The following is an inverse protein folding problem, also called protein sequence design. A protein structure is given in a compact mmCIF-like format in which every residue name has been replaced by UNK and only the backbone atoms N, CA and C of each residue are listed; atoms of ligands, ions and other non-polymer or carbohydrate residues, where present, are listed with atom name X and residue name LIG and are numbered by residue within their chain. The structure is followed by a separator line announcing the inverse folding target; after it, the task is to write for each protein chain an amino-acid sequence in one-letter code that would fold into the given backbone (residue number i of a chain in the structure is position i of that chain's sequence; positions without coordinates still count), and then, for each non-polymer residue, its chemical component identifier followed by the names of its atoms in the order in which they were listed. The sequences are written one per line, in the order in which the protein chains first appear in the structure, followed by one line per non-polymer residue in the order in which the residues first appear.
data_IF_132846691894
#
_entry.id   IF_132846691894
#
_cell.length_a   1.000
_cell.length_b   1.000
_cell.length_c   1.000
_cell.angle_alpha   90.00
_cell.angle_beta   90.00
_cell.angle_gamma   90.00
#
_symmetry.space_group_name_H-M   'P 1'
#
loop_
_entity.id
_entity.type
_entity.pdbx_description
1 polymer ?
#
# COMPACT_ATOMS: atom_id res chain seq x y z
N UNK A 1 -24.84 12.95 20.89
CA UNK A 1 -24.77 12.53 19.93
C UNK A 1 -25.57 13.17 19.27
N UNK A 2 -24.35 13.93 18.28
CA UNK A 2 -25.47 15.23 17.91
C UNK A 2 -23.99 15.88 16.21
N UNK A 3 -23.00 15.43 16.49
CA UNK A 3 -21.95 15.86 15.58
C UNK A 3 -22.02 15.32 14.20
N UNK A 4 -22.47 14.22 13.80
CA UNK A 4 -22.93 13.61 12.52
C UNK A 4 -23.91 13.55 11.67
N UNK A 5 -25.35 14.32 12.51
CA UNK A 5 -26.71 15.12 11.75
C UNK A 5 -26.23 16.64 11.47
N UNK A 6 -25.33 17.62 12.20
CA UNK A 6 -25.36 18.60 11.74
C UNK A 6 -24.08 19.10 10.78
N UNK A 7 -22.81 17.53 10.54
CA UNK A 7 -22.15 17.89 9.47
C UNK A 7 -23.03 17.48 8.54
N UNK A 8 -23.95 16.05 8.03
CA UNK A 8 -24.49 16.36 7.02
C UNK A 8 -25.07 17.14 6.78
N UNK A 9 -26.26 17.95 7.31
CA UNK A 9 -27.18 19.05 6.96
C UNK A 9 -25.67 20.30 6.35
N UNK A 10 -25.16 20.43 7.21
CA UNK A 10 -23.88 21.16 6.50
C UNK A 10 -23.20 21.30 5.00
N UNK A 11 -23.19 19.77 4.95
CA UNK A 11 -22.57 19.17 3.94
C UNK A 11 -23.34 19.07 2.52
N UNK A 12 -25.07 19.25 2.91
CA UNK A 12 -25.93 19.56 2.15
C UNK A 12 -26.26 20.70 1.62
N UNK A 13 -25.62 21.96 2.44
CA UNK A 13 -26.07 23.22 2.40
C UNK A 13 -24.91 24.02 1.35
N UNK A 14 -23.39 23.43 0.67
CA UNK A 14 -22.66 23.50 0.02
C UNK A 14 -22.99 23.18 -1.25
N UNK A 15 -22.47 24.56 -2.01
CA UNK A 15 -22.57 24.75 -3.35
C UNK A 15 -22.22 22.85 -4.08
N UNK A 16 -22.89 22.24 -4.76
CA UNK A 16 -22.75 20.86 -5.46
C UNK A 16 -22.50 21.56 -6.47
N UNK A 17 -21.00 20.97 -7.35
CA UNK A 17 -21.03 20.88 -8.35
C UNK A 17 -21.68 20.20 -9.72
N UNK A 18 -22.32 21.36 -10.63
CA UNK A 18 -23.14 20.04 -11.80
C UNK A 18 -22.12 19.24 -12.12
N UNK A 19 -22.72 18.12 -12.83
CA UNK A 19 -22.03 17.21 -13.43
C UNK A 19 -21.22 17.37 -14.34
N UNK A 20 -21.39 19.01 -15.18
CA UNK A 20 -20.24 18.84 -16.41
C UNK A 20 -19.17 19.87 -15.19
N UNK A 21 -19.49 20.35 -14.65
CA UNK A 21 -18.03 20.85 -14.10
C UNK A 21 -17.15 19.50 -13.39
N UNK A 22 -17.70 18.57 -12.74
CA UNK A 22 -17.33 17.59 -12.28
C UNK A 22 -16.65 16.59 -13.36
N UNK A 23 -17.58 16.40 -14.57
CA UNK A 23 -16.51 15.54 -15.66
C UNK A 23 -15.38 16.84 -16.31
N UNK A 24 -15.14 18.20 -16.42
CA UNK A 24 -14.71 19.08 -16.84
C UNK A 24 -12.96 19.09 -15.42
N UNK A 25 -13.42 18.50 -14.66
CA UNK A 25 -12.30 18.45 -13.92
C UNK A 25 -11.44 17.09 -13.55
N UNK A 26 -12.43 16.07 -13.67
CA UNK A 26 -11.57 14.79 -14.32
C UNK A 26 -11.16 14.59 -15.70
N UNK A 27 -11.52 15.32 -16.36
CA UNK A 27 -11.18 15.55 -18.34
C UNK A 27 -9.43 16.37 -17.70
N UNK A 28 -9.40 17.61 -16.55
CA UNK A 28 -8.35 18.41 -16.98
C UNK A 28 -7.32 17.16 -16.27
N UNK A 29 -7.83 16.64 -15.03
CA UNK A 29 -6.73 15.49 -14.24
C UNK A 29 -6.20 14.94 -14.92
N UNK A 30 -6.99 14.06 -15.63
CA UNK A 30 -6.55 13.06 -16.74
C UNK A 30 -5.56 13.62 -18.07
N UNK A 31 -5.59 14.82 -19.06
CA UNK A 31 -4.64 15.47 -19.11
C UNK A 31 -4.03 15.55 -18.46
N UNK A 32 -3.46 16.04 -17.38
CA UNK A 32 -2.31 16.73 -16.28
C UNK A 32 -1.27 15.49 -16.01
N UNK A 33 -2.13 14.41 -15.72
CA UNK A 33 -1.52 13.14 -15.76
C UNK A 33 -0.96 12.75 -16.92
N UNK A 34 -1.30 12.06 -17.76
CA UNK A 34 -0.88 12.15 -19.12
C UNK A 34 0.47 13.22 -19.34
N UNK A 35 0.59 14.44 -19.06
CA UNK A 35 1.14 15.15 -19.66
C UNK A 35 2.58 15.79 -18.72
N UNK A 36 2.25 14.63 -17.08
CA UNK A 36 3.22 14.31 -16.13
C UNK A 36 4.05 13.87 -16.49
N UNK A 37 5.17 14.38 -16.40
CA UNK A 37 6.35 12.95 -16.27
C UNK A 37 6.66 12.16 -15.37
N UNK A 38 6.50 10.95 -16.02
CA UNK A 38 6.68 9.32 -15.52
C UNK A 38 8.12 9.59 -14.47
N UNK A 39 7.67 9.59 -13.10
CA UNK A 39 8.57 9.21 -11.79
C UNK A 39 10.23 8.98 -12.29
N UNK A 40 11.08 9.98 -11.64
CA UNK A 40 12.15 9.27 -12.13
C UNK A 40 12.47 7.83 -11.53
N UNK A 41 13.19 7.07 -13.00
CA UNK A 41 13.60 6.03 -12.25
C UNK A 41 13.85 5.84 -10.92
N UNK A 42 13.49 4.74 -9.99
CA UNK A 42 13.68 4.73 -9.00
C UNK A 42 14.93 3.68 -8.88
N UNK A 43 16.51 3.90 -7.98
CA UNK A 43 17.34 3.04 -7.94
C UNK A 43 16.77 1.28 -7.43
N UNK A 44 15.49 1.66 -6.92
CA UNK A 44 15.08 0.35 -6.90
C UNK A 44 14.69 -0.25 -7.84
N UNK A 45 15.53 -1.52 -8.04
CA UNK A 45 14.57 -2.67 -9.48
C UNK A 45 13.76 -2.55 -9.16
N UNK A 46 12.74 -2.99 -10.88
CA UNK A 46 11.41 -3.27 -10.66
C UNK A 46 11.20 -4.79 -9.89
N UNK A 47 10.53 -5.22 -9.73
CA UNK A 47 10.26 -6.89 -9.02
C UNK A 47 10.14 -7.78 -10.51
N UNK A 48 10.18 -9.02 -9.95
CA UNK A 48 10.20 -9.93 -10.70
C UNK A 48 8.71 -10.74 -10.36
N UNK A 49 8.04 -11.20 -11.16
CA UNK A 49 6.53 -12.14 -10.88
C UNK A 49 7.35 -13.50 -11.78
N UNK A 50 7.71 -14.44 -10.77
CA UNK A 50 8.37 -15.87 -11.76
C UNK A 50 7.50 -16.81 -11.52
N UNK A 51 6.28 -16.67 -11.37
CA UNK A 51 5.16 -17.60 -11.49
C UNK A 51 3.79 -17.01 -12.35
N UNK A 52 3.49 -18.20 -12.85
CA UNK A 52 2.70 -17.33 -14.21
C UNK A 52 1.15 -17.83 -13.67
N UNK A 53 0.38 -17.83 -13.66
CA UNK A 53 -1.32 -17.57 -13.72
C UNK A 53 -1.45 -19.21 -13.82
N UNK A 54 -2.03 -19.77 -12.45
CA UNK A 54 -2.36 -21.25 -12.18
C UNK A 54 -1.60 -21.57 -11.51
N UNK A 55 -0.46 -21.42 -11.23
CA UNK A 55 0.50 -21.36 -10.41
C UNK A 55 0.09 -21.32 -8.70
N UNK A 56 0.31 -22.25 -7.97
CA UNK A 56 0.42 -21.96 -6.34
C UNK A 56 0.49 -20.51 -5.72
N UNK A 57 1.88 -20.34 -6.17
CA UNK A 57 2.57 -18.98 -5.85
C UNK A 57 2.07 -17.88 -6.42
N UNK A 58 1.30 -17.94 -8.03
CA UNK A 58 0.58 -16.75 -8.65
C UNK A 58 0.42 -15.60 -7.57
N UNK A 59 1.15 -14.55 -8.05
CA UNK A 59 1.18 -13.54 -7.58
C UNK A 59 1.94 -12.74 -6.76
N UNK A 60 3.12 -13.95 -6.63
CA UNK A 60 4.45 -13.94 -5.70
C UNK A 60 5.49 -12.82 -6.48
N UNK A 61 5.31 -11.11 -5.57
CA UNK A 61 6.31 -10.24 -6.32
C UNK A 61 7.84 -10.82 -5.60
N UNK A 62 8.61 -10.81 -6.21
CA UNK A 62 10.59 -10.56 -6.13
C UNK A 62 10.95 -9.68 -6.17
N UNK A 63 11.29 -9.52 -5.42
CA UNK A 63 12.57 -7.86 -4.93
C UNK A 63 13.71 -8.32 -4.67
N UNK A 64 14.35 -8.58 -6.16
CA UNK A 64 16.27 -8.73 -6.13
C UNK A 64 16.94 -7.94 -5.19
N UNK A 65 18.08 -8.40 -4.86
CA UNK A 65 19.33 -7.05 -4.53
C UNK A 65 19.50 -6.70 -5.30
N UNK A 66 19.32 -4.92 -5.07
CA UNK A 66 20.04 -4.07 -6.35
C UNK A 66 21.65 -4.39 -6.26
N UNK A 67 22.40 -4.72 -5.68
CA UNK A 67 23.68 -5.14 -5.78
C UNK A 67 23.95 -6.39 -6.60
N UNK A 68 23.13 -7.28 -6.86
CA UNK A 68 23.12 -8.40 -7.70
C UNK A 68 23.42 -9.47 -7.30
N UNK A 69 23.76 -9.53 -5.60
CA UNK A 69 24.39 -10.33 -5.07
C UNK A 69 23.59 -11.82 -4.73
N UNK A 70 22.60 -12.23 -5.24
CA UNK A 70 21.64 -13.07 -5.58
C UNK A 70 20.65 -13.10 -4.58
N UNK A 71 20.56 -12.42 -3.37
CA UNK A 71 19.55 -12.03 -2.45
C UNK A 71 18.57 -11.53 -2.83
N UNK A 72 17.05 -12.41 -2.24
CA UNK A 72 15.83 -11.67 -2.54
C UNK A 72 14.96 -11.37 -1.55
N UNK A 73 13.98 -10.95 -1.92
CA UNK A 73 13.05 -10.49 -0.92
C UNK A 73 11.69 -11.30 -1.72
N UNK A 74 10.69 -12.29 -1.07
CA UNK A 74 9.68 -12.51 -2.20
C UNK A 74 8.36 -12.04 -1.11
N UNK A 75 7.23 -11.77 -1.50
CA UNK A 75 6.02 -10.91 -0.91
C UNK A 75 5.25 -11.33 -1.94
N UNK A 76 4.08 -12.02 -1.12
CA UNK A 76 2.64 -12.89 -2.25
C UNK A 76 1.87 -12.04 -1.57
N UNK A 77 1.06 -10.62 -2.29
CA UNK A 77 0.50 -10.04 -1.49
C UNK A 77 -1.13 -10.32 -1.28
N UNK A 78 -1.55 -11.23 -2.46
CA UNK A 78 -2.71 -12.19 -2.60
C UNK A 78 -2.75 -12.98 -1.10
N UNK A 79 -1.96 -13.77 -0.76
CA UNK A 79 -2.27 -14.52 -0.19
C UNK A 79 -1.66 -14.07 1.27
N UNK A 80 -0.94 -13.25 1.55
CA UNK A 80 -0.05 -12.93 3.03
C UNK A 80 -1.31 -11.77 3.48
N UNK A 81 -1.36 -11.73 4.69
CA UNK A 81 -2.30 -11.17 5.44
C UNK A 81 -2.23 -10.09 5.35
N UNK A 82 -2.98 -8.47 5.35
CA UNK A 82 -2.81 -7.02 4.94
C UNK A 82 -1.44 -6.69 5.90
N UNK A 83 -0.81 -6.32 5.90
CA UNK A 83 0.13 -6.30 6.80
C UNK A 83 -0.07 -4.59 7.61
N UNK A 84 -0.80 -4.74 8.67
CA UNK A 84 -1.48 -4.11 9.66
C UNK A 84 -0.27 -3.18 10.05
N UNK A 85 -0.35 -1.47 10.30
CA UNK A 85 0.27 -0.69 10.48
C UNK A 85 1.20 -0.85 11.57
N UNK A 86 2.71 -0.48 11.16
CA UNK A 86 3.73 -0.82 12.13
C UNK A 86 3.16 0.30 13.66
N UNK A 87 2.62 -0.56 14.71
CA UNK A 87 2.28 0.57 15.60
C UNK A 87 3.78 0.02 16.68
N UNK A 88 4.66 1.51 16.88
CA UNK A 88 5.55 1.43 17.61
C UNK A 88 5.49 2.51 18.91
N UNK A 89 5.89 2.43 20.50
CA UNK A 89 5.83 2.91 21.48
C UNK A 89 6.19 4.41 21.40
N UNK A 90 6.35 5.51 21.89
CA UNK A 90 6.77 6.88 21.51
C UNK A 90 7.61 6.77 22.28
N UNK A 91 8.38 5.67 23.19
CA UNK A 91 9.54 5.89 23.98
C UNK A 91 10.16 4.85 23.03
N UNK A 92 11.51 5.71 22.66
CA UNK A 92 12.60 5.36 22.03
C UNK A 92 13.00 3.80 22.48
N UNK A 93 13.22 3.78 23.55
CA UNK A 93 13.98 2.97 24.18
C UNK A 93 13.12 1.51 24.27
N UNK A 94 11.60 1.90 23.97
CA UNK A 94 11.18 0.01 23.77
C UNK A 94 10.81 0.00 22.29
N UNK A 95 11.61 0.55 21.33
CA UNK A 95 11.67 0.58 20.16
C UNK A 95 11.66 -0.93 19.29
N UNK A 96 12.59 -1.47 20.29
CA UNK A 96 13.61 -2.55 19.67
C UNK A 96 12.66 -3.39 20.20
N UNK A 97 12.22 -3.56 21.09
CA UNK A 97 11.72 -4.84 21.50
C UNK A 97 10.23 -5.23 21.11
N UNK A 98 9.46 -3.71 20.47
CA UNK A 98 8.34 -3.77 19.90
C UNK A 98 8.62 -4.51 18.94
N UNK A 99 9.72 -4.05 17.70
CA UNK A 99 9.78 -4.28 16.45
C UNK A 99 10.11 -5.75 16.37
N UNK A 100 11.07 -6.48 17.63
CA UNK A 100 10.99 -7.74 17.42
C UNK A 100 9.59 -8.94 17.66
N UNK A 101 8.77 -8.03 18.76
CA UNK A 101 7.77 -9.20 19.35
C UNK A 101 6.30 -8.70 17.93
N UNK A 102 6.78 -7.93 17.28
CA UNK A 102 5.85 -8.22 15.82
C UNK A 102 6.55 -8.61 14.76
N UNK A 103 7.76 -8.82 14.72
CA UNK A 103 8.25 -9.87 13.51
C UNK A 103 8.22 -11.07 14.11
N UNK A 104 8.56 -11.43 15.05
CA UNK A 104 7.58 -13.11 15.85
C UNK A 104 6.57 -13.53 15.74
N UNK A 105 5.59 -12.50 16.41
CA UNK A 105 4.22 -12.72 15.50
C UNK A 105 3.82 -12.91 14.22
N UNK A 106 4.40 -12.58 13.03
CA UNK A 106 4.53 -12.52 11.74
C UNK A 106 5.10 -13.86 11.41
N UNK A 107 6.14 -14.44 12.08
CA UNK A 107 6.56 -15.52 11.53
C UNK A 107 6.12 -16.58 12.21
N UNK A 108 5.38 -16.42 13.33
CA UNK A 108 4.07 -17.52 13.88
C UNK A 108 3.14 -17.57 12.91
N UNK A 109 2.66 -16.14 12.48
CA UNK A 109 1.34 -16.44 11.86
C UNK A 109 1.90 -17.14 10.38
N UNK A 110 3.23 -16.51 9.75
CA UNK A 110 3.46 -17.52 8.66
C UNK A 110 3.34 -18.87 8.88
N UNK A 111 4.46 -19.74 9.97
CA UNK A 111 4.86 -21.05 10.47
C UNK A 111 2.88 -21.68 10.25
N UNK A 112 1.80 -21.04 10.78
CA UNK A 112 0.47 -21.88 11.01
C UNK A 112 -0.06 -21.80 9.50
N UNK A 113 0.33 -21.24 8.40
CA UNK A 113 -0.33 -21.57 7.41
C UNK A 113 0.85 -22.53 6.05
N UNK A 114 1.33 -23.00 6.61
CA UNK A 114 2.59 -23.26 5.88
C UNK A 114 2.61 -25.10 6.42
#
# INVERSE_FOLDING_TARGET
MDDVDDLDEWLARLPKRSPREQLAELEAARRADAAARLPEPTTIPMPDFPYMPGHPLAGMVRFSCPLGCGWHHDENPGRDEAAEPLVVPLDPELWEAALVARAEARAEAFRARV
#
